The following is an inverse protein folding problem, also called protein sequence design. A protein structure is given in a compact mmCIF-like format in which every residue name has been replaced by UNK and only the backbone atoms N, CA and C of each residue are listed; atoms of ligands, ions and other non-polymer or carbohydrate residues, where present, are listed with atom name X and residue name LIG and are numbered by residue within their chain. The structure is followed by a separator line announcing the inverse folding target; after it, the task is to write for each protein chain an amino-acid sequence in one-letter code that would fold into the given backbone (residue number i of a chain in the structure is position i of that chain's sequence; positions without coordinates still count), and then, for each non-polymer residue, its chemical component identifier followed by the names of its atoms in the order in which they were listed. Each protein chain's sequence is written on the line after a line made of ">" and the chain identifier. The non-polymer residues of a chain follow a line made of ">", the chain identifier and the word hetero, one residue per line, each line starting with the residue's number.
data_IF_567951204782
#
_entry.id   IF_567951204782
#
_cell.length_a   1.000
_cell.length_b   1.000
_cell.length_c   1.000
_cell.angle_alpha   90.00
_cell.angle_beta   90.00
_cell.angle_gamma   90.00
#
_symmetry.space_group_name_H-M   'P 1'
#
loop_
_entity.id
_entity.type
_entity.pdbx_description
1 polymer ?
#
# COMPACT_ATOMS: atom_id res chain seq x y z
N UNK A 1 -17.78 12.52 -15.15
CA UNK A 1 -16.84 13.75 -14.32
C UNK A 1 -15.66 14.13 -15.26
N UNK A 2 -15.81 15.37 -15.32
CA UNK A 2 -14.11 15.62 -15.79
C UNK A 2 -13.29 15.69 -14.30
N UNK A 3 -12.41 15.31 -14.29
CA UNK A 3 -11.48 14.72 -13.42
C UNK A 3 -10.18 15.03 -13.43
N UNK A 4 -9.48 15.97 -12.73
CA UNK A 4 -8.07 16.76 -12.66
C UNK A 4 -7.18 15.53 -11.95
N UNK A 5 -6.29 14.82 -11.93
CA UNK A 5 -5.64 13.96 -11.07
C UNK A 5 -4.00 14.25 -11.40
N UNK A 6 -3.49 14.69 -9.92
CA UNK A 6 -2.45 15.28 -9.45
C UNK A 6 -1.75 14.24 -8.89
N UNK A 7 -0.32 13.77 -10.07
CA UNK A 7 0.34 13.11 -8.77
C UNK A 7 2.19 13.19 -9.63
N UNK A 8 2.72 13.37 -8.25
CA UNK A 8 4.37 13.92 -8.54
C UNK A 8 5.32 12.72 -8.44
N UNK A 9 5.17 11.06 -9.14
CA UNK A 9 5.37 10.17 -8.79
C UNK A 9 7.42 10.21 -9.36
N UNK A 10 7.28 10.66 -10.56
CA UNK A 10 8.42 10.86 -11.17
C UNK A 10 9.29 11.78 -10.27
N UNK A 11 8.94 12.87 -9.63
CA UNK A 11 9.47 13.42 -8.98
C UNK A 11 10.38 12.99 -7.87
N UNK A 12 9.58 12.30 -7.29
CA UNK A 12 10.02 11.32 -6.30
C UNK A 12 10.79 10.21 -6.82
N UNK A 13 10.83 9.37 -7.65
CA UNK A 13 11.79 8.92 -8.21
C UNK A 13 12.87 9.02 -8.48
N UNK A 14 12.92 10.49 -8.98
CA UNK A 14 14.35 11.25 -9.13
C UNK A 14 14.90 11.63 -8.16
N UNK A 15 14.50 12.04 -6.67
CA UNK A 15 14.93 12.39 -5.28
C UNK A 15 15.11 11.06 -5.21
N UNK A 16 14.96 9.82 -4.73
CA UNK A 16 14.55 8.73 -3.83
C UNK A 16 16.22 7.51 -4.76
N UNK A 17 16.29 8.24 -6.51
CA UNK A 17 16.82 6.59 -7.31
C UNK A 17 16.20 5.63 -7.06
N UNK A 18 14.86 5.47 -6.99
CA UNK A 18 14.23 4.21 -6.48
C UNK A 18 13.32 4.12 -7.69
N UNK A 19 13.79 2.98 -8.67
CA UNK A 19 13.06 2.73 -10.06
C UNK A 19 11.73 2.75 -10.40
N UNK A 20 11.17 2.51 -9.21
CA UNK A 20 9.64 1.63 -8.63
C UNK A 20 9.01 2.10 -7.24
N UNK A 21 8.27 2.84 -7.39
CA UNK A 21 8.00 3.87 -6.45
C UNK A 21 6.21 2.86 -5.50
N UNK A 22 6.43 1.89 -5.71
CA UNK A 22 5.45 0.85 -4.96
C UNK A 22 4.06 1.00 -4.78
N UNK A 23 3.55 0.83 -4.12
CA UNK A 23 1.85 0.58 -3.86
C UNK A 23 1.37 1.90 -4.38
N UNK A 24 1.52 3.71 -4.12
CA UNK A 24 0.97 4.43 -4.21
C UNK A 24 0.73 4.95 -5.22
N UNK A 25 2.13 4.55 -6.50
CA UNK A 25 2.01 4.43 -8.03
C UNK A 25 0.81 3.80 -8.73
N UNK A 26 0.97 2.48 -8.54
CA UNK A 26 0.20 1.34 -8.72
C UNK A 26 -1.63 1.44 -8.01
N UNK A 27 -1.62 1.59 -7.19
CA UNK A 27 -2.54 2.47 -6.81
C UNK A 27 -3.55 3.99 -7.26
N UNK A 28 -2.72 4.70 -8.17
CA UNK A 28 -3.24 5.69 -8.72
C UNK A 28 -3.49 5.37 -10.12
N UNK A 29 -2.81 4.78 -10.50
CA UNK A 29 -2.47 4.00 -12.11
C UNK A 29 -4.16 3.46 -12.23
N UNK A 30 -4.25 2.67 -11.34
CA UNK A 30 -5.52 1.48 -11.09
C UNK A 30 -6.92 2.48 -10.92
N UNK A 31 -6.51 3.60 -10.51
CA UNK A 31 -8.25 4.43 -9.63
C UNK A 31 -8.46 5.16 -10.81
N UNK A 32 -7.10 6.19 -11.67
CA UNK A 32 -7.37 6.47 -13.30
C UNK A 32 -8.11 5.70 -14.16
N UNK A 33 -7.60 4.03 -14.33
CA UNK A 33 -7.84 3.42 -15.24
C UNK A 33 -9.52 2.81 -15.07
N UNK A 34 -9.63 2.67 -13.17
CA UNK A 34 -11.51 2.35 -13.69
C UNK A 34 -12.24 3.33 -13.61
N UNK A 35 -11.80 4.58 -13.28
CA UNK A 35 -12.89 6.01 -13.40
C UNK A 35 -13.03 5.88 -14.68
N UNK A 36 -11.93 6.04 -15.80
CA UNK A 36 -12.29 6.48 -17.12
C UNK A 36 -12.80 4.59 -17.56
N UNK A 37 -12.99 3.51 -17.07
CA UNK A 37 -13.95 2.48 -17.59
C UNK A 37 -15.15 2.59 -17.27
N UNK A 38 -15.43 3.31 -16.09
CA UNK A 38 -16.65 4.15 -15.63
C UNK A 38 -17.24 5.37 -16.30
N UNK A 39 -16.62 5.20 -17.62
CA UNK A 39 -17.22 7.06 -18.79
C UNK A 39 -16.89 7.93 -18.01
N UNK A 40 -15.91 8.21 -17.01
CA UNK A 40 -15.44 9.54 -16.85
C UNK A 40 -14.07 10.49 -17.34
N UNK A 41 -14.02 11.33 -17.42
CA UNK A 41 -12.88 12.09 -18.36
C UNK A 41 -12.02 11.83 -17.25
N UNK A 42 -10.95 11.46 -17.32
CA UNK A 42 -9.34 11.43 -16.70
C UNK A 42 -8.55 12.08 -17.08
N UNK A 43 -8.10 13.35 -16.73
CA UNK A 43 -6.59 13.69 -17.29
C UNK A 43 -5.59 13.82 -15.92
N UNK A 44 -4.85 12.45 -16.11
CA UNK A 44 -3.48 12.66 -15.69
C UNK A 44 -2.65 13.96 -15.80
N UNK A 45 -2.12 15.49 -14.64
CA UNK A 45 -1.84 16.56 -14.61
C UNK A 45 -0.41 16.57 -15.57
N UNK A 46 0.35 15.64 -14.81
CA UNK A 46 1.82 15.11 -14.92
C UNK A 46 2.13 14.41 -16.56
N UNK A 47 1.76 13.81 -16.70
CA UNK A 47 1.44 12.55 -17.55
C UNK A 47 1.13 13.26 -18.92
N UNK A 48 0.12 13.61 -19.10
CA UNK A 48 -0.68 14.26 -20.45
C UNK A 48 -1.09 15.36 -20.63
N UNK A 49 -1.23 16.02 -21.91
CA UNK A 49 -1.90 17.36 -22.49
C UNK A 49 -3.00 17.71 -21.93
N UNK A 50 -3.29 18.85 -22.02
CA UNK A 50 -4.47 19.18 -20.95
C UNK A 50 -5.42 18.82 -22.26
N UNK A 51 -6.48 18.38 -21.88
CA UNK A 51 -8.00 18.38 -23.16
C UNK A 51 -8.58 19.49 -22.81
N UNK A 52 -9.56 20.19 -23.67
CA UNK A 52 -10.23 20.54 -24.21
C UNK A 52 -11.62 21.28 -22.83
N UNK A 53 -11.63 20.39 -22.14
CA UNK A 53 -12.94 20.71 -21.25
C UNK A 53 -12.08 21.11 -19.97
N UNK A 54 -11.20 21.53 -19.81
CA UNK A 54 -9.90 22.12 -18.80
C UNK A 54 -9.83 23.30 -19.29
N UNK A 55 -9.74 24.01 -20.28
CA UNK A 55 -9.59 25.15 -20.68
C UNK A 55 -10.94 25.99 -20.70
N UNK A 56 -12.27 24.87 -20.88
CA UNK A 56 -13.63 25.65 -20.87
C UNK A 56 -13.84 25.68 -19.62
N UNK A 57 -13.15 24.96 -18.44
CA UNK A 57 -13.43 25.23 -16.77
C UNK A 57 -14.65 24.43 -16.59
N UNK A 58 -14.59 23.00 -17.33
CA UNK A 58 -15.48 22.42 -17.04
C UNK A 58 -14.85 21.06 -16.04
N UNK A 59 -14.20 21.48 -14.78
CA UNK A 59 -13.86 20.47 -14.27
C UNK A 59 -14.91 20.12 -12.97
N UNK A 60 -14.98 18.48 -12.51
CA UNK A 60 -15.60 18.52 -11.69
C UNK A 60 -15.01 18.22 -10.57
N UNK A 61 -13.93 17.70 -10.57
CA UNK A 61 -12.96 16.66 -9.24
C UNK A 61 -11.54 16.84 -9.55
N UNK A 62 -10.57 17.79 -8.72
CA UNK A 62 -9.12 17.80 -8.41
C UNK A 62 -8.98 16.68 -7.32
N UNK A 63 -8.09 15.46 -7.91
CA UNK A 63 -7.78 14.69 -7.18
C UNK A 63 -6.38 14.71 -7.19
N UNK A 64 -5.91 14.10 -5.86
CA UNK A 64 -4.43 14.01 -5.79
C UNK A 64 -3.49 12.98 -4.99
N UNK A 65 -2.45 12.18 -4.74
CA UNK A 65 -2.22 11.06 -4.25
C UNK A 65 -0.85 11.23 -3.43
N UNK A 66 -0.23 12.15 -3.75
CA UNK A 66 1.47 12.93 -3.42
C UNK A 66 0.79 13.97 -2.58
N UNK A 67 2.03 13.98 -1.45
CA UNK A 67 2.19 14.45 -0.33
C UNK A 67 3.81 15.24 -0.48
N UNK A 68 4.43 15.54 -1.32
CA UNK A 68 5.14 16.76 -2.09
C UNK A 68 4.90 18.07 -2.01
N UNK A 69 5.81 19.21 -1.64
CA UNK A 69 5.50 20.48 -1.98
C UNK A 69 4.92 21.00 -3.41
N UNK A 70 5.62 20.19 -4.45
CA UNK A 70 4.50 20.83 -6.00
C UNK A 70 3.59 19.73 -6.23
N UNK A 71 2.75 19.33 -5.63
CA UNK A 71 1.87 18.96 -5.19
C UNK A 71 0.52 19.69 -4.55
N UNK A 72 1.52 20.50 -3.34
CA UNK A 72 0.82 21.55 -2.92
C UNK A 72 0.52 22.77 -3.73
N UNK A 73 1.58 23.19 -4.48
CA UNK A 73 1.38 24.37 -5.32
C UNK A 73 0.27 24.07 -6.74
N UNK A 74 0.72 22.67 -6.97
CA UNK A 74 -0.68 22.21 -8.35
C UNK A 74 -1.85 22.49 -7.98
N UNK A 75 -2.14 22.00 -7.05
CA UNK A 75 -3.67 21.72 -6.25
C UNK A 75 -3.72 23.18 -5.78
N UNK A 76 -3.24 23.44 -5.15
CA UNK A 76 -3.39 25.30 -4.77
C UNK A 76 -3.91 25.99 -5.68
N UNK A 77 -3.08 25.94 -7.35
CA UNK A 77 -3.51 27.01 -8.66
C UNK A 77 -4.59 26.13 -8.99
N UNK A 78 -5.00 25.09 -9.33
CA UNK A 78 -6.02 24.15 -9.68
C UNK A 78 -7.23 25.24 -9.01
N UNK A 79 -7.08 24.32 -7.86
CA UNK A 79 -8.30 24.72 -7.17
C UNK A 79 -8.48 26.31 -7.09
N UNK A 80 -8.04 27.46 -6.85
CA UNK A 80 -7.81 28.58 -7.52
C UNK A 80 -8.61 29.07 -9.02
N UNK A 81 -7.61 28.40 -9.83
CA UNK A 81 -8.57 27.90 -11.10
C UNK A 81 -10.21 27.81 -11.44
N UNK A 82 -9.99 26.63 -11.13
CA UNK A 82 -11.51 25.76 -10.85
C UNK A 82 -12.20 26.25 -9.85
N UNK A 83 -12.35 27.18 -8.81
CA UNK A 83 -12.80 27.52 -7.63
C UNK A 83 -14.71 27.53 -7.43
N UNK A 84 -15.03 27.76 -8.60
CA UNK A 84 -16.34 27.70 -8.70
C UNK A 84 -17.31 26.46 -9.17
N UNK A 85 -16.34 25.39 -9.74
CA UNK A 85 -16.83 24.25 -9.72
C UNK A 85 -16.53 23.03 -9.60
N UNK A 86 -14.98 22.51 -9.36
CA UNK A 86 -14.19 21.57 -8.81
C UNK A 86 -14.26 21.47 -6.89
N UNK A 87 -14.46 20.32 -6.79
CA UNK A 87 -14.38 19.81 -5.43
C UNK A 87 -12.90 19.40 -5.47
N UNK A 88 -12.13 19.53 -4.06
CA UNK A 88 -10.35 18.50 -3.92
C UNK A 88 -10.82 17.82 -3.16
N UNK A 89 -10.10 16.48 -3.63
CA UNK A 89 -10.19 15.44 -2.98
C UNK A 89 -8.58 14.48 -3.02
N UNK A 90 -8.21 14.47 -1.51
CA UNK A 90 -6.77 13.69 -1.29
C UNK A 90 -7.31 11.91 -1.38
N UNK A 91 -6.22 11.39 -2.21
CA UNK A 91 -6.50 9.91 -1.96
C UNK A 91 -4.73 9.94 -0.58
N UNK A 92 -4.95 10.09 0.68
CA UNK A 92 -4.26 10.37 1.76
C UNK A 92 -3.33 8.78 2.39
N UNK A 93 -2.15 8.69 1.34
CA UNK A 93 -1.73 6.79 1.66
C UNK A 93 -0.71 7.51 2.88
N UNK A 94 -0.35 8.28 2.98
CA UNK A 94 1.02 8.62 4.10
C UNK A 94 0.46 9.30 5.19
N UNK A 95 1.14 8.78 6.35
CA UNK A 95 0.72 9.17 7.38
C UNK A 95 2.12 9.50 8.87
N UNK A 96 2.09 10.47 9.30
CA UNK A 96 3.28 10.99 10.14
C UNK A 96 4.14 9.71 10.39
N UNK A 97 3.74 8.73 11.05
CA UNK A 97 3.84 7.38 11.42
C UNK A 97 4.57 6.09 10.15
N UNK A 98 4.02 6.49 9.33
CA UNK A 98 4.51 5.96 7.93
C UNK A 98 6.01 6.50 7.50
N UNK A 99 6.09 7.58 7.97
CA UNK A 99 7.38 8.37 7.32
C UNK A 99 8.87 8.55 8.49
N UNK A 100 7.78 8.38 9.28
CA UNK A 100 8.92 8.12 10.89
C UNK A 100 10.19 7.08 10.87
N UNK A 101 10.93 7.61 10.73
CA UNK A 101 12.60 6.87 10.62
C UNK A 101 12.64 5.60 9.71
N UNK A 102 12.02 6.73 8.41
CA UNK A 102 12.68 6.05 6.99
C UNK A 102 12.61 7.37 6.04
N UNK A 103 12.06 8.35 6.09
CA UNK A 103 11.99 9.13 4.66
C UNK A 103 13.06 10.37 5.81
N UNK A 104 12.58 10.08 6.93
CA UNK A 104 12.57 11.09 8.28
C UNK A 104 13.34 10.68 9.70
N UNK A 105 14.43 11.59 10.02
CA UNK A 105 15.21 10.78 11.05
C UNK A 105 13.69 10.50 12.30
N UNK A 106 13.31 9.82 12.65
CA UNK A 106 12.60 9.36 14.19
C UNK A 106 12.74 10.32 14.86
N UNK A 107 12.48 11.88 15.15
CA UNK A 107 13.05 12.60 15.87
C UNK A 107 11.48 13.71 16.36
N UNK A 108 11.49 13.97 17.47
CA UNK A 108 10.15 14.67 17.36
C UNK A 108 9.79 15.69 16.84
N UNK A 109 10.75 16.29 16.62
CA UNK A 109 10.62 17.45 15.83
C UNK A 109 10.38 17.37 14.12
N UNK A 110 10.96 16.30 13.86
CA UNK A 110 10.56 16.27 12.35
C UNK A 110 9.45 16.10 11.84
N UNK A 111 8.75 15.23 12.94
CA UNK A 111 7.50 14.04 13.19
C UNK A 111 6.18 15.54 13.29
N UNK A 112 6.96 16.45 14.27
CA UNK A 112 5.85 17.89 14.51
C UNK A 112 6.05 18.45 12.93
N UNK A 113 6.87 19.14 12.38
CA UNK A 113 6.98 19.60 10.90
C UNK A 113 6.32 19.03 10.03
N UNK A 114 6.19 17.71 10.06
CA UNK A 114 5.18 17.05 9.28
C UNK A 114 3.66 16.83 9.33
N UNK A 115 3.23 16.68 10.62
CA UNK A 115 2.45 17.05 11.24
C UNK A 115 1.79 17.75 10.52
N UNK A 116 2.39 18.85 10.70
CA UNK A 116 2.10 20.47 10.81
C UNK A 116 2.09 20.74 8.61
N UNK A 117 2.63 20.10 7.83
CA UNK A 117 2.88 19.69 6.75
C UNK A 117 1.77 19.15 5.91
N UNK A 118 1.72 18.14 6.21
CA UNK A 118 0.28 17.30 6.06
C UNK A 118 -1.10 18.14 6.21
N UNK A 119 -1.61 19.11 7.78
CA UNK A 119 -2.65 19.83 7.89
C UNK A 119 -2.66 20.64 6.97
N UNK A 120 -1.33 21.34 6.55
CA UNK A 120 -1.87 22.52 5.18
C UNK A 120 -2.27 21.87 4.01
N UNK A 121 -0.94 21.03 3.82
CA UNK A 121 -1.79 19.76 2.31
C UNK A 121 -2.86 19.82 2.21
N UNK A 122 -3.82 18.53 3.30
CA UNK A 122 -5.24 18.32 3.03
C UNK A 122 -5.76 19.61 3.75
N UNK A 123 -5.49 20.39 4.21
CA UNK A 123 -6.14 21.42 4.32
C UNK A 123 -6.93 22.31 3.09
N UNK A 124 -6.02 21.55 2.09
CA UNK A 124 -6.97 22.36 0.80
C UNK A 124 -8.35 21.57 0.34
N UNK A 125 -8.68 20.08 0.82
CA UNK A 125 -9.13 19.09 0.65
C UNK A 125 -10.58 19.28 0.62
N UNK A 126 -11.81 18.77 0.67
CA UNK A 126 -13.22 18.98 0.81
C UNK A 126 -13.28 17.29 1.22
N UNK A 127 -12.88 16.57 0.90
CA UNK A 127 -12.64 14.91 1.27
C UNK A 127 -11.34 14.88 1.37
N UNK A 128 -11.01 13.47 2.04
CA UNK A 128 -9.82 12.82 2.29
C UNK A 128 -10.41 11.17 2.09
N UNK A 129 -9.63 10.06 1.22
CA UNK A 129 -9.94 9.14 1.25
C UNK A 129 -8.42 8.23 1.50
N UNK A 130 -8.20 7.52 2.72
CA UNK A 130 -7.37 6.63 3.31
C UNK A 130 -7.74 5.43 3.54
N UNK A 131 -6.37 4.66 3.12
CA UNK A 131 -6.64 3.29 2.60
C UNK A 131 -6.91 2.07 3.97
N UNK A 132 -7.14 2.48 4.87
CA UNK A 132 -6.98 2.00 6.51
C UNK A 132 -7.94 2.59 7.71
N UNK A 133 -9.25 1.80 8.41
CA UNK A 133 -9.22 2.59 9.95
C UNK A 133 -7.74 3.26 10.73
N UNK A 134 -6.53 2.31 10.68
CA UNK A 134 -5.86 2.70 11.57
C UNK A 134 -5.11 4.30 11.05
N UNK A 135 -4.74 4.41 9.75
CA UNK A 135 -4.15 5.56 8.74
C UNK A 135 -5.92 6.70 8.49
N UNK A 136 -6.54 6.28 8.72
CA UNK A 136 -8.01 7.21 9.50
C UNK A 136 -7.67 7.91 10.50
N UNK A 137 -7.55 7.03 12.07
CA UNK A 137 -7.59 7.53 13.18
C UNK A 137 -6.00 8.40 12.89
N UNK A 138 -4.83 8.53 12.46
CA UNK A 138 -3.92 8.64 12.08
C UNK A 138 -4.35 10.33 11.97
N UNK A 139 -4.69 10.24 10.41
CA UNK A 139 -5.30 11.50 10.07
C UNK A 139 -6.18 12.34 10.95
N UNK A 140 -6.88 11.61 11.54
CA UNK A 140 -8.20 12.35 12.24
C UNK A 140 -7.11 13.44 13.43
N UNK A 141 -6.45 12.33 14.12
CA UNK A 141 -5.53 13.19 15.21
C UNK A 141 -4.59 14.51 14.71
N UNK A 142 -4.87 14.62 13.72
CA UNK A 142 -3.65 15.19 13.45
C UNK A 142 -4.94 16.89 12.63
N UNK A 143 -5.98 16.15 12.25
CA UNK A 143 -7.39 17.52 12.04
C UNK A 143 -8.07 18.28 13.42
N UNK A 144 -7.68 17.77 14.13
CA UNK A 144 -7.84 18.41 15.45
C UNK A 144 -9.61 19.70 15.55
N UNK A 145 -9.18 20.55 14.66
CA UNK A 145 -9.74 21.93 14.02
C UNK A 145 -10.15 21.98 12.73
N UNK A 146 -10.22 20.81 11.87
CA UNK A 146 -10.66 20.88 10.34
C UNK A 146 -11.20 20.12 9.97
N UNK A 147 -12.68 20.50 9.09
CA UNK A 147 -14.07 20.29 8.89
C UNK A 147 -14.51 19.56 7.65
N UNK A 148 -13.28 18.77 6.75
CA UNK A 148 -13.30 17.69 5.78
C UNK A 148 -13.70 16.47 6.27
N UNK A 149 -14.45 15.68 5.85
CA UNK A 149 -14.69 14.26 6.79
C UNK A 149 -13.26 13.34 5.92
N UNK A 150 -13.14 12.45 6.51
CA UNK A 150 -12.17 11.20 5.84
C UNK A 150 -12.70 10.11 6.07
N UNK A 151 -12.49 9.40 4.54
CA UNK A 151 -13.46 8.16 4.28
C UNK A 151 -12.29 7.00 4.11
N UNK A 152 -12.38 5.59 4.76
CA UNK A 152 -11.73 4.66 4.60
C UNK A 152 -12.01 3.76 3.15
N UNK A 153 -11.06 3.89 2.56
CA UNK A 153 -11.30 3.17 0.96
C UNK A 153 -10.25 2.31 0.53
N UNK A 154 -10.03 1.30 0.81
CA UNK A 154 -8.92 -0.08 0.71
C UNK A 154 -8.04 0.60 -0.75
N UNK A 155 -6.96 0.39 -1.11
CA UNK A 155 -6.46 0.79 -2.10
C UNK A 155 -6.66 -0.35 -3.13
N UNK A 156 -7.58 -1.79 -2.73
CA UNK A 156 -7.61 -2.66 -3.81
C UNK A 156 -6.97 -3.54 -4.14
N UNK A 157 -6.86 -4.80 -5.02
CA UNK A 157 -6.60 -5.22 -5.99
C UNK A 157 -7.26 -5.64 -6.96
N UNK A 158 -6.73 -5.38 -8.45
CA UNK A 158 -7.70 -6.12 -9.35
C UNK A 158 -7.28 -7.64 -8.87
N UNK A 159 -8.41 -8.62 -8.42
CA UNK A 159 -7.99 -9.66 -8.08
C UNK A 159 -7.82 -10.83 -9.70
N UNK A 160 -8.73 -10.64 -10.68
CA UNK A 160 -8.32 -11.25 -11.97
C UNK A 160 -6.63 -11.13 -12.40
N UNK A 161 -6.19 -10.22 -12.16
CA UNK A 161 -4.76 -9.95 -12.17
C UNK A 161 -3.94 -11.02 -11.84
N UNK A 162 -4.12 -11.74 -10.28
CA UNK A 162 -3.82 -12.64 -9.39
C UNK A 162 -4.31 -14.09 -9.35
N UNK A 163 -4.93 -14.27 -10.73
CA UNK A 163 -5.85 -15.86 -10.77
C UNK A 163 -4.31 -16.76 -11.42
N UNK A 164 -4.52 -17.90 -10.55
CA UNK A 164 -3.01 -18.57 -10.39
C UNK A 164 -3.03 -18.74 -12.14
N UNK A 165 -1.62 -19.23 -12.35
CA UNK A 165 -1.52 -19.82 -13.83
C UNK A 165 -0.77 -21.09 -13.22
N UNK A 166 -0.31 -22.33 -13.82
CA UNK A 166 -0.29 -23.73 -13.19
C UNK A 166 1.66 -23.38 -13.06
N UNK A 167 2.06 -22.37 -14.25
CA UNK A 167 3.63 -22.39 -14.32
C UNK A 167 4.44 -20.96 -13.51
N UNK A 168 3.42 -20.71 -12.57
CA UNK A 168 4.32 -19.37 -11.85
C UNK A 168 4.70 -20.17 -10.41
N UNK A 169 4.08 -21.39 -9.86
CA UNK A 169 4.94 -21.87 -8.96
C UNK A 169 6.20 -22.69 -9.41
N UNK A 170 6.35 -22.96 -10.61
CA UNK A 170 7.25 -23.92 -11.41
C UNK A 170 8.31 -22.77 -11.40
N UNK A 171 7.66 -21.46 -12.48
CA UNK A 171 8.85 -20.46 -12.31
C UNK A 171 9.70 -19.90 -11.72
N UNK A 172 8.80 -19.25 -10.70
CA UNK A 172 9.66 -19.11 -9.25
C UNK A 172 10.73 -20.04 -8.60
N UNK A 173 10.37 -21.14 -8.76
CA UNK A 173 10.90 -22.73 -7.86
C UNK A 173 12.55 -22.63 -8.80
N UNK A 174 12.65 -22.84 -10.14
CA UNK A 174 13.19 -22.85 -11.28
C UNK A 174 14.40 -21.59 -10.80
N UNK A 175 13.36 -20.57 -11.15
CA UNK A 175 14.40 -19.03 -10.33
C UNK A 175 15.58 -19.20 -9.52
N UNK A 176 14.78 -19.68 -8.46
CA UNK A 176 15.82 -20.13 -6.69
C UNK A 176 16.15 -21.26 -7.22
N UNK A 177 16.21 -22.08 -7.50
CA UNK A 177 17.05 -23.26 -8.39
C UNK A 177 18.36 -22.67 -8.89
N UNK A 178 17.78 -22.23 -10.27
CA UNK A 178 19.22 -21.78 -11.34
C UNK A 178 20.63 -20.73 -10.60
N UNK A 179 19.46 -19.69 -10.03
CA UNK A 179 20.19 -18.70 -9.45
C UNK A 179 20.67 -18.80 -8.08
N UNK A 180 20.16 -19.48 -6.63
CA UNK A 180 20.58 -19.42 -5.64
C UNK A 180 20.88 -21.02 -5.23
N UNK A 181 21.22 -21.96 -6.28
CA UNK A 181 21.03 -23.65 -5.88
C UNK A 181 20.27 -24.37 -4.67
N UNK A 182 18.70 -23.40 -4.66
CA UNK A 182 17.77 -23.79 -3.57
C UNK A 182 17.00 -25.18 -4.21
N UNK A 183 17.29 -26.42 -3.64
CA UNK A 183 16.09 -27.14 -4.11
C UNK A 183 14.50 -26.85 -4.55
N UNK A 184 14.13 -27.60 -5.48
CA UNK A 184 12.55 -27.01 -6.33
C UNK A 184 11.62 -27.37 -5.23
N UNK A 185 12.57 -28.74 -3.94
CA UNK A 185 10.61 -28.87 -3.19
C UNK A 185 11.10 -28.39 -1.42
N UNK A 186 12.43 -27.60 -1.43
CA UNK A 186 12.49 -26.75 -0.01
C UNK A 186 11.19 -26.20 0.44
N UNK A 187 10.94 -26.33 1.55
CA UNK A 187 10.37 -24.85 2.01
C UNK A 187 10.50 -23.67 2.06
N UNK A 188 9.81 -22.78 0.91
CA UNK A 188 10.19 -21.35 0.94
C UNK A 188 9.65 -20.29 1.49
N UNK A 189 9.52 -19.28 2.07
CA UNK A 189 8.98 -18.35 3.17
C UNK A 189 9.92 -16.86 2.27
N UNK A 190 8.70 -16.20 2.01
CA UNK A 190 8.47 -14.95 1.38
C UNK A 190 7.94 -14.08 2.39
N UNK A 191 9.14 -12.58 2.16
CA UNK A 191 8.55 -11.21 2.42
C UNK A 191 8.47 -10.61 1.15
N UNK A 192 8.00 -9.61 0.63
CA UNK A 192 7.37 -8.49 -0.71
C UNK A 192 7.61 -6.90 -0.33
N UNK A 193 8.67 -6.54 -0.93
CA UNK A 193 8.45 -5.16 -0.65
C UNK A 193 10.20 -4.68 -0.57
N UNK A 194 10.37 -3.05 -0.54
CA UNK A 194 11.07 -2.36 -0.40
C UNK A 194 11.85 -2.59 1.21
N UNK A 195 12.83 -3.25 1.21
CA UNK A 195 13.69 -3.77 2.72
C UNK A 195 14.33 -2.06 3.45
N UNK A 196 12.95 -1.42 3.73
CA UNK A 196 13.06 -0.28 4.08
C UNK A 196 12.96 -0.52 6.00
N UNK A 197 13.54 -0.14 6.84
CA UNK A 197 13.97 0.21 8.36
C UNK A 197 12.23 -0.30 8.76
N UNK A 198 11.19 0.14 8.63
CA UNK A 198 9.90 -0.48 9.16
C UNK A 198 9.62 -1.92 8.53
N UNK A 199 10.13 -1.97 7.54
CA UNK A 199 9.93 -3.91 7.41
C UNK A 199 10.37 -4.75 8.14
N UNK A 200 11.47 -3.74 8.90
CA UNK A 200 12.45 -5.06 10.18
C UNK A 200 12.81 -6.07 9.68
N UNK A 201 13.70 -5.89 8.75
CA UNK A 201 14.93 -6.91 7.94
C UNK A 201 15.34 -7.77 9.51
N UNK A 202 15.45 -7.49 10.51
CA UNK A 202 16.32 -8.12 11.85
C UNK A 202 15.71 -9.05 11.97
N UNK A 203 14.17 -8.60 12.57
CA UNK A 203 13.10 -9.80 12.67
C UNK A 203 12.70 -11.02 11.24
N UNK A 204 12.67 -10.31 10.57
CA UNK A 204 13.13 -11.59 9.02
C UNK A 204 14.17 -12.59 9.05
N UNK A 205 15.46 -11.97 9.20
CA UNK A 205 16.63 -12.91 9.96
C UNK A 205 16.56 -13.81 10.81
N UNK A 206 16.24 -12.81 12.00
CA UNK A 206 16.06 -13.54 13.48
C UNK A 206 15.73 -14.51 13.11
N UNK A 207 13.98 -14.81 12.71
CA UNK A 207 12.72 -15.64 12.68
C UNK A 207 13.65 -16.74 11.79
N UNK A 208 14.86 -16.51 10.66
CA UNK A 208 14.97 -17.48 9.64
C UNK A 208 15.79 -18.69 10.24
N UNK A 209 17.00 -17.76 11.28
CA UNK A 209 17.84 -18.59 12.06
C UNK A 209 17.64 -19.42 12.89
N UNK A 210 16.22 -19.89 13.38
CA UNK A 210 15.58 -20.77 13.97
C UNK A 210 15.23 -21.81 13.28
N UNK A 211 15.30 -21.87 11.85
CA UNK A 211 14.45 -22.42 10.90
C UNK A 211 16.02 -22.93 9.22
N UNK A 212 16.81 -23.98 10.21
CA UNK A 212 17.91 -24.03 8.90
C UNK A 212 17.74 -24.69 7.67
N UNK A 213 16.90 -25.41 7.69
CA UNK A 213 16.02 -26.31 6.61
C UNK A 213 14.84 -25.42 5.78
N UNK A 214 14.41 -24.54 5.84
CA UNK A 214 13.76 -23.88 5.20
C UNK A 214 14.30 -22.37 4.49
N UNK A 215 14.06 -21.84 3.39
CA UNK A 215 14.36 -20.70 2.64
C UNK A 215 13.83 -19.73 2.82
N UNK A 216 14.72 -18.43 3.51
CA UNK A 216 13.85 -17.11 3.88
C UNK A 216 14.24 -16.43 2.30
N UNK A 217 13.09 -16.13 1.21
CA UNK A 217 13.60 -14.92 0.59
C UNK A 217 12.55 -13.85 0.88
N UNK A 218 13.44 -12.75 0.82
CA UNK A 218 13.59 -11.45 0.35
C UNK A 218 12.81 -10.75 -0.96
N UNK A 219 11.54 -10.40 -1.84
CA UNK A 219 11.53 -10.39 -3.13
C UNK A 219 11.12 -8.68 -2.79
N UNK A 220 11.81 -8.04 -3.60
CA UNK A 220 11.77 -6.84 -3.71
C UNK A 220 13.69 -5.90 -3.49
N UNK A 221 13.13 -4.53 -4.09
CA UNK A 221 14.59 -3.74 -3.88
C UNK A 221 15.14 -3.57 -2.60
N UNK A 222 16.59 -3.85 -2.46
CA UNK A 222 17.30 -3.80 -1.05
C UNK A 222 17.67 -2.22 -1.31
N UNK A 223 17.64 -1.54 0.02
CA UNK A 223 17.97 -0.38 0.67
C UNK A 223 18.40 -1.18 2.04
N UNK A 224 20.19 -0.50 1.51
CA UNK A 224 21.41 -1.03 2.51
C UNK A 224 21.01 -0.37 3.72
N UNK A 225 21.33 -1.31 4.93
CA UNK A 225 21.16 -0.90 6.14
C UNK A 225 21.73 -1.93 7.03
N UNK A 226 22.15 -2.07 8.43
CA UNK A 226 22.80 -2.59 9.21
C UNK A 226 22.37 -3.94 9.02
N UNK A 227 20.99 -4.13 9.09
CA UNK A 227 19.85 -4.83 9.35
C UNK A 227 20.01 -5.89 8.76
N UNK A 228 20.13 -5.39 7.30
CA UNK A 228 20.31 -6.20 5.93
C UNK A 228 21.36 -7.24 5.78
N UNK A 229 22.91 -6.83 6.64
CA UNK A 229 24.26 -7.04 6.01
C UNK A 229 24.07 -7.65 7.35
N UNK A 230 23.53 -8.29 8.40
CA UNK A 230 23.14 -9.05 9.67
C UNK A 230 22.49 -10.48 8.92
N UNK A 231 21.49 -10.02 7.89
CA UNK A 231 20.85 -10.99 7.99
C UNK A 231 21.18 -12.11 6.30
N UNK A 232 22.07 -11.00 5.39
CA UNK A 232 22.91 -11.60 4.51
C UNK A 232 23.68 -12.74 5.11
N UNK A 233 24.32 -13.20 5.90
CA UNK A 233 25.56 -13.56 6.85
C UNK A 233 24.80 -15.08 6.57
N UNK A 234 23.47 -15.12 7.10
CA UNK A 234 22.65 -16.85 6.68
C UNK A 234 22.80 -17.35 5.99
N UNK A 235 22.84 -18.38 5.22
CA UNK A 235 22.90 -18.97 4.07
C UNK A 235 21.77 -19.47 3.75
N UNK A 236 20.43 -19.04 4.58
CA UNK A 236 19.12 -19.37 3.98
C UNK A 236 18.18 -18.27 4.27
N UNK A 237 18.89 -16.84 3.95
CA UNK A 237 18.55 -15.49 4.10
C UNK A 237 18.98 -15.03 2.69
N UNK A 238 17.85 -14.86 1.87
CA UNK A 238 18.15 -14.70 -0.11
C UNK A 238 17.30 -12.99 -0.37
N UNK A 239 17.91 -12.32 -1.00
CA UNK A 239 17.35 -10.92 -1.02
C UNK A 239 17.47 -11.22 -2.79
N UNK A 240 16.77 -11.45 -3.70
CA UNK A 240 16.07 -11.44 -4.91
C UNK A 240 16.77 -9.87 -5.61
N UNK A 241 16.42 -9.02 -5.45
CA UNK A 241 16.20 -7.53 -5.62
C UNK A 241 14.56 -7.63 -6.18
N UNK A 242 14.67 -6.63 -7.50
CA UNK A 242 13.76 -6.63 -7.98
C UNK A 242 13.46 -7.62 -8.88
N UNK A 243 12.07 -8.24 -8.89
CA UNK A 243 11.33 -9.80 -9.71
C UNK A 243 10.08 -9.22 -10.33
N UNK A 244 10.20 -9.36 -12.03
CA UNK A 244 9.51 -9.05 -12.65
C UNK A 244 7.63 -9.63 -12.43
N UNK A 245 7.43 -10.61 -12.40
CA UNK A 245 6.43 -11.14 -11.78
C UNK A 245 5.88 -11.61 -10.48
N UNK A 246 5.28 -10.94 -9.51
CA UNK A 246 5.36 -10.74 -8.05
C UNK A 246 4.24 -12.17 -8.07
N UNK A 247 3.50 -12.20 -9.12
CA UNK A 247 2.65 -13.57 -8.67
C UNK A 247 3.39 -14.64 -8.51
N UNK A 248 4.24 -14.94 -9.60
CA UNK A 248 5.25 -16.15 -9.42
C UNK A 248 5.90 -15.95 -7.75
N UNK A 249 6.11 -15.17 -7.35
CA UNK A 249 6.87 -15.20 -6.26
C UNK A 249 5.98 -16.13 -5.15
N UNK A 250 4.42 -15.38 -4.63
CA UNK A 250 3.30 -15.57 -3.98
C UNK A 250 3.00 -17.00 -4.29
N UNK A 251 3.21 -17.74 -5.73
CA UNK A 251 2.52 -19.02 -6.11
C UNK A 251 3.53 -20.06 -5.57
N UNK A 252 4.80 -19.34 -5.29
CA UNK A 252 5.64 -20.28 -5.74
C UNK A 252 6.35 -20.75 -3.96
N UNK A 253 6.02 -19.82 -3.30
CA UNK A 253 5.81 -19.48 -1.46
C UNK A 253 5.29 -20.84 -0.83
N UNK A 254 5.80 -20.98 0.42
CA UNK A 254 4.83 -22.30 1.40
C UNK A 254 4.52 -20.99 2.13
N UNK A 255 4.49 -19.89 2.32
CA UNK A 255 4.70 -18.93 3.72
C UNK A 255 4.23 -18.00 3.00
N UNK A 256 3.42 -16.80 3.71
CA UNK A 256 4.23 -15.62 3.57
C UNK A 256 4.27 -14.75 4.89
N UNK A 257 5.52 -14.11 5.13
CA UNK A 257 5.77 -13.52 6.47
C UNK A 257 6.06 -12.31 6.73
N UNK A 258 5.27 -11.64 7.18
CA UNK A 258 5.11 -9.79 7.22
C UNK A 258 5.80 -9.38 8.63
N UNK A 259 6.98 -9.05 8.62
CA UNK A 259 7.39 -8.58 9.94
C UNK A 259 7.47 -7.00 10.08
N UNK A 260 6.72 -5.80 9.73
CA UNK A 260 6.65 -4.96 9.35
C UNK A 260 6.34 -4.40 10.76
N UNK A 261 6.47 -3.00 11.10
CA UNK A 261 6.53 -2.71 12.17
C UNK A 261 5.35 -1.29 12.15
N UNK A 262 5.31 -0.90 10.97
CA UNK A 262 3.89 0.30 10.84
C UNK A 262 3.83 0.22 9.09
N UNK A 263 2.65 0.23 9.24
CA UNK A 263 1.72 -0.06 7.38
C UNK A 263 0.72 0.72 7.60
N UNK A 264 0.12 1.44 6.42
CA UNK A 264 -0.97 2.31 6.22
C UNK A 264 -1.83 1.10 5.88
N UNK A 265 -1.85 -0.07 4.70
CA UNK A 265 -2.37 -0.90 4.94
C UNK A 265 -1.86 -2.42 4.57
N UNK A 266 -0.86 -2.25 3.82
CA UNK A 266 0.05 -3.68 3.67
C UNK A 266 -0.19 -4.24 2.41
N UNK A 267 -0.41 -3.80 1.44
CA UNK A 267 -0.64 -4.25 -0.01
C UNK A 267 0.05 -5.72 0.25
N UNK A 268 1.32 -6.31 0.43
CA UNK A 268 1.79 -7.63 -0.13
C UNK A 268 0.79 -8.56 1.02
N UNK A 269 0.46 -8.04 2.02
CA UNK A 269 -0.13 -8.85 2.37
C UNK A 269 -1.67 -9.29 2.06
N UNK A 270 -2.48 -8.21 1.50
CA UNK A 270 -3.77 -8.80 0.97
C UNK A 270 -3.22 -9.55 -0.80
N UNK A 271 -2.45 -9.04 -1.39
CA UNK A 271 -1.53 -10.43 -2.76
C UNK A 271 -1.40 -11.61 -1.90
N UNK A 272 -0.97 -11.66 -0.82
CA UNK A 272 -0.30 -13.16 -0.05
C UNK A 272 -2.10 -14.02 0.05
N UNK A 273 -3.10 -12.97 0.25
CA UNK A 273 -4.36 -14.13 1.04
C UNK A 273 -5.28 -14.25 -0.23
N UNK A 274 -5.03 -13.35 -1.26
CA UNK A 274 -5.29 -13.10 -3.37
C UNK A 274 -5.15 -14.40 -3.46
N UNK A 275 -3.46 -14.81 -3.29
CA UNK A 275 -2.68 -15.86 -3.99
C UNK A 275 -3.12 -17.31 -3.06
N UNK A 276 -3.68 -16.78 -2.36
CA UNK A 276 -4.32 -18.28 -0.85
C UNK A 276 -2.86 -18.90 -0.38
N UNK A 277 -2.10 -18.06 -0.30
CA UNK A 277 -0.61 -17.80 0.38
C UNK A 277 -1.12 -17.54 2.04
N UNK A 278 -0.85 -19.01 3.12
CA UNK A 278 -0.70 -18.74 4.43
C UNK A 278 -0.25 -17.19 5.13
N UNK A 279 -0.58 -16.97 5.71
CA UNK A 279 0.35 -15.87 6.39
C UNK A 279 0.37 -15.42 8.13
N UNK A 280 1.15 -15.41 8.10
CA UNK A 280 2.37 -15.37 9.49
C UNK A 280 2.77 -13.58 9.12
N UNK A 281 2.22 -12.61 10.33
CA UNK A 281 2.33 -11.38 10.36
C UNK A 281 2.50 -10.49 11.33
N UNK A 282 2.76 -9.62 11.66
CA UNK A 282 2.84 -8.53 12.55
C UNK A 282 1.61 -8.31 13.38
N UNK A 283 1.67 -7.98 14.45
CA UNK A 283 -0.19 -8.06 14.91
C UNK A 283 -0.23 -6.04 14.57
N UNK A 284 -0.48 -5.93 13.70
CA UNK A 284 -0.39 -4.49 13.60
C UNK A 284 -1.79 -3.81 12.85
N UNK A 285 -2.53 -2.40 13.96
CA UNK A 285 -3.71 -2.47 13.64
C UNK A 285 -4.18 -2.07 12.23
N UNK A 286 -3.07 -1.33 11.34
CA UNK A 286 -3.54 -1.84 9.63
C UNK A 286 -3.79 -3.09 9.25
N UNK A 287 -3.88 -3.99 9.91
CA UNK A 287 -4.15 -5.46 9.64
C UNK A 287 -5.49 -5.89 10.02
N UNK A 288 -6.10 -4.72 10.63
CA UNK A 288 -7.18 -5.02 11.85
C UNK A 288 -8.20 -6.07 10.67
N UNK A 289 -8.62 -6.24 9.43
CA UNK A 289 -8.84 -6.95 8.70
C UNK A 289 -8.82 -8.22 8.34
N UNK A 290 -7.73 -8.73 9.16
CA UNK A 290 -7.56 -10.28 9.46
C UNK A 290 -7.55 -10.47 10.47
N UNK A 291 -7.45 -11.64 11.16
CA UNK A 291 -7.84 -12.47 12.54
C UNK A 291 -6.69 -12.94 12.69
N UNK A 292 -6.42 -13.05 14.35
CA UNK A 292 -5.18 -14.03 14.74
C UNK A 292 -5.94 -15.59 14.97
N UNK A 293 -5.58 -16.77 14.42
CA UNK A 293 -5.92 -18.05 14.23
C UNK A 293 -7.62 -18.44 13.54
N UNK A 294 -7.55 -17.43 12.84
CA UNK A 294 -8.72 -17.10 12.16
C UNK A 294 -8.52 -17.16 10.62
N UNK A 295 -7.93 -16.01 10.55
CA UNK A 295 -7.30 -15.61 8.84
C UNK A 295 -5.96 -15.48 8.54
N UNK A 296 -5.17 -15.70 9.99
CA UNK A 296 -3.71 -15.64 9.64
C UNK A 296 -3.33 -15.92 10.87
N UNK A 297 -1.92 -16.19 11.35
CA UNK A 297 -1.39 -16.03 12.66
C UNK A 297 -0.68 -14.49 12.76
N UNK A 298 -0.92 -13.70 14.04
CA UNK A 298 -0.55 -12.40 14.28
C UNK A 298 1.15 -12.55 15.06
N UNK A 299 1.91 -12.11 15.13
CA UNK A 299 2.90 -11.98 15.94
C UNK A 299 3.35 -10.67 16.41
N UNK A 300 3.75 -10.67 17.74
CA UNK A 300 4.43 -9.60 18.54
C UNK A 300 5.21 -9.62 19.36
N UNK A 301 6.09 -10.73 19.34
CA UNK A 301 7.31 -11.03 18.92
C UNK A 301 8.39 -12.33 18.66
N UNK A 302 9.28 -12.38 18.49
CA UNK A 302 10.52 -13.00 17.97
C UNK A 302 9.67 -14.42 17.93
N UNK A 303 9.18 -15.12 19.17
CA UNK A 303 9.13 -16.23 19.71
C UNK A 303 7.90 -16.52 18.82
N UNK A 304 6.79 -15.67 18.67
CA UNK A 304 5.31 -15.32 18.00
C UNK A 304 5.58 -15.70 16.81
N UNK A 305 6.38 -15.32 16.23
CA UNK A 305 6.93 -15.51 15.13
C UNK A 305 7.45 -16.62 14.68
N UNK A 306 8.32 -17.42 15.16
CA UNK A 306 9.13 -18.67 14.98
C UNK A 306 7.67 -19.72 14.97
N UNK A 307 7.27 -19.47 16.52
CA UNK A 307 5.92 -20.56 16.67
C UNK A 307 4.70 -20.39 15.41
N UNK A 308 4.74 -19.25 14.71
CA UNK A 308 3.92 -19.08 13.59
C UNK A 308 4.04 -19.89 12.66
N UNK A 309 5.51 -19.53 11.94
CA UNK A 309 5.88 -20.10 10.79
C UNK A 309 6.02 -21.97 11.46
N UNK A 310 6.20 -22.12 12.19
CA UNK A 310 6.34 -23.52 12.80
C UNK A 310 4.75 -24.21 12.71
N UNK A 311 3.98 -23.40 13.37
CA UNK A 311 2.53 -24.09 12.99
C UNK A 311 1.57 -23.88 11.88
N UNK A 312 1.84 -22.78 11.21
CA UNK A 312 1.17 -22.86 9.66
C UNK A 312 2.41 -23.63 9.28
N UNK A 313 3.35 -24.06 9.33
CA UNK A 313 3.78 -25.02 8.09
C UNK A 313 3.81 -26.61 8.42
N UNK A 314 3.21 -26.41 10.03
CA UNK A 314 2.94 -28.23 10.86
C UNK A 314 1.77 -28.75 10.57
N UNK A 315 1.05 -28.00 10.77
CA UNK A 315 -0.68 -28.12 11.00
C UNK A 315 -1.34 -27.80 9.92
N UNK A 316 -1.49 -28.36 8.90
CA UNK A 316 -2.44 -28.77 7.58
C UNK A 316 -3.89 -28.14 7.90
N UNK A 317 -4.52 -28.40 9.13
CA UNK A 317 -6.11 -27.79 9.33
C UNK A 317 -6.09 -26.80 9.39
N UNK A 318 -5.18 -26.39 9.92
CA UNK A 318 -4.97 -25.10 10.57
C UNK A 318 -4.94 -23.48 9.75
N UNK A 319 -3.87 -24.54 8.70
CA UNK A 319 -3.22 -23.76 7.36
C UNK A 319 -4.24 -23.66 6.52
N UNK A 320 -4.79 -24.49 6.31
CA UNK A 320 -6.22 -24.22 5.52
C UNK A 320 -7.29 -23.31 5.89
N UNK A 321 -7.58 -23.57 7.21
CA UNK A 321 -8.47 -22.57 7.48
C UNK A 321 -8.10 -21.03 7.85
N UNK A 322 -6.88 -20.73 7.67
CA UNK A 322 -6.73 -19.52 7.53
C UNK A 322 -6.06 -18.92 6.52
N UNK A 323 -6.32 -19.58 4.98
CA UNK A 323 -6.22 -19.33 3.69
C UNK A 323 -7.09 -19.14 3.49
N UNK A 324 -8.19 -20.32 3.75
CA UNK A 324 -9.88 -19.87 2.72
C UNK A 324 -10.07 -18.55 3.45
N UNK A 325 -10.52 -18.09 4.95
CA UNK A 325 -11.03 -17.59 5.40
C UNK A 325 -10.20 -15.92 4.98
N UNK A 326 -8.65 -15.92 5.27
CA UNK A 326 -8.11 -14.51 4.15
C UNK A 326 -8.62 -14.39 3.23
N UNK A 327 -8.81 -15.21 2.34
CA UNK A 327 -8.92 -15.26 0.67
C UNK A 327 -10.12 -14.57 0.63
N UNK A 328 -11.67 -14.96 1.52
CA UNK A 328 -12.62 -14.54 1.36
C UNK A 328 -12.89 -13.29 2.09
N UNK A 329 -11.32 -13.01 3.41
CA UNK A 329 -11.90 -11.66 3.23
C UNK A 329 -11.26 -10.29 2.39
N UNK A 330 -10.18 -10.62 1.93
CA UNK A 330 -9.76 -10.34 0.59
C UNK A 330 -10.67 -10.06 -0.44
N UNK A 331 -11.08 -10.87 -0.79
CA UNK A 331 -12.24 -10.64 -2.20
C UNK A 331 -13.54 -9.57 -1.71
N UNK A 332 -13.75 -10.14 -0.31
CA UNK A 332 -14.92 -8.87 0.16
C UNK A 332 -14.56 -7.36 0.03
N UNK A 333 -13.32 -7.45 0.75
CA UNK A 333 -13.17 -6.10 1.50
C UNK A 333 -12.13 -5.33 0.14
N UNK A 334 -11.38 -6.28 -0.47
CA UNK A 334 -10.47 -5.22 -1.30
C UNK A 334 -10.35 -5.71 -2.86
N UNK A 335 -11.42 -5.96 -3.64
CA UNK A 335 -11.55 -6.28 -5.15
C UNK A 335 -11.98 -5.03 -5.21
N UNK A 336 -10.94 -4.36 -6.38
CA UNK A 336 -11.04 -3.57 -7.20
C UNK A 336 -12.24 -2.68 -7.64
N UNK A 337 -13.00 -3.76 -8.26
CA UNK A 337 -14.32 -3.41 -9.00
C UNK A 337 -15.04 -2.83 -7.87
N UNK A 338 -15.33 -3.42 -6.81
CA UNK A 338 -16.07 -2.83 -5.19
C UNK A 338 -15.55 -1.21 -5.23
N UNK A 339 -13.92 -1.49 -5.25
CA UNK A 339 -13.75 0.02 -4.32
C UNK A 339 -13.89 1.25 -5.50
N UNK A 340 -14.07 1.04 -6.34
CA UNK A 340 -13.48 1.95 -7.44
C UNK A 340 -15.28 2.52 -7.91
N UNK A 341 -16.10 1.91 -7.31
CA UNK A 341 -18.01 1.92 -7.16
C UNK A 341 -17.77 2.93 -5.84
N UNK A 342 -17.34 2.66 -5.05
CA UNK A 342 -16.72 3.50 -3.50
C UNK A 342 -16.38 5.11 -3.68
N UNK A 343 -14.93 4.89 -4.49
CA UNK A 343 -14.66 6.07 -5.19
C UNK A 343 -15.30 7.03 -5.59
N UNK A 344 -15.82 6.35 -6.93
CA UNK A 344 -17.13 7.42 -7.77
C UNK A 344 -17.87 8.14 -6.81
N UNK A 345 -18.83 7.54 -5.67
CA UNK A 345 -19.77 8.05 -4.63
C UNK A 345 -18.88 8.90 -4.10
N UNK A 346 -17.68 8.97 -3.73
CA UNK A 346 -17.15 9.70 -2.12
C UNK A 346 -16.28 10.75 -3.42
N UNK A 347 -16.33 10.75 -4.44
CA UNK A 347 -16.29 12.00 -5.95
C UNK A 347 -17.68 12.60 -5.67
N UNK A 348 -18.48 11.99 -6.04
CA UNK A 348 -20.05 12.88 -5.93
C UNK A 348 -20.41 13.40 -4.78
N UNK A 349 -19.80 12.94 -3.83
CA UNK A 349 -19.83 13.57 -2.08
C UNK A 349 -19.01 14.74 -1.64
N UNK A 350 -17.68 14.71 -2.09
CA UNK A 350 -17.17 15.96 -2.18
C UNK A 350 -17.88 17.13 -2.72
N UNK A 351 -18.24 17.12 -3.80
CA UNK A 351 -19.08 18.10 -4.41
C UNK A 351 -20.61 18.49 -4.13
N UNK A 352 -21.04 17.84 -3.70
CA UNK A 352 -22.09 18.33 -2.16
C UNK A 352 -21.09 19.13 -1.34
N UNK A 353 -20.68 18.33 -0.24
CA UNK A 353 -19.66 19.09 0.62
C UNK A 353 -19.05 20.02 0.40
N UNK A 354 -18.10 20.49 -1.01
CA UNK A 354 -18.11 21.84 -1.46
C UNK A 354 -19.48 22.81 -1.93
N UNK A 355 -20.47 22.28 -1.96
CA UNK A 355 -21.60 23.70 -2.49
C UNK A 355 -21.95 23.87 -1.01
N UNK A 356 -21.68 22.94 0.08
CA UNK A 356 -22.03 23.42 1.61
C UNK A 356 -21.71 24.36 2.05
N UNK A 357 -20.21 23.88 2.08
CA UNK A 357 -19.50 25.11 2.23
C UNK A 357 -19.46 26.44 1.53
N UNK A 358 -19.67 26.37 0.09
CA UNK A 358 -19.97 27.41 -0.32
C UNK A 358 -21.49 28.44 0.24
N UNK A 359 -22.44 27.66 0.36
CA UNK A 359 -23.60 28.60 1.07
C UNK A 359 -23.22 28.73 2.30
N UNK A 360 -22.63 28.04 3.13
CA UNK A 360 -22.34 28.37 4.62
C UNK A 360 -21.51 29.69 4.50
N UNK A 361 -20.73 30.27 3.52
CA UNK A 361 -19.78 31.58 3.55
C UNK A 361 -20.56 32.45 3.29
N UNK A 362 -21.79 31.90 2.62
CA UNK A 362 -22.50 33.22 2.02
C UNK A 362 -23.47 33.88 2.61
N UNK A 363 -24.14 33.08 3.92
CA UNK A 363 -24.42 33.69 4.84
C UNK A 363 -23.50 33.42 6.24
#
# INVERSE_FOLDING_TARGET
>A
MNIIFVENMELYKRFTKVKTVGGIETNTNDVISELRKRGHNVWNFNREKAPHWVEDNIVDIIAASTFDPMTFLQVSRLKNTHKNNAAVVFHAHTTVEDLAGNFLPDKPIFNLIFKYWLKILYGLAHLLITPSNYSKKCLESIQKSMTYPIYEVSNGIRIEEFMRKEEYRENFRKFLNLKYNIPLESTVIINVGLSWKKKRVDIFGRVAKAFSDYYFIWVGPINKNPDIDEALKLDNVIFTGFYDDIREAYYGADLFLNTSSVENQGIPLIEAAICKLPIVASDLPAYDWVQHDVSCYKARSIDDFINGVRRVISDTDFKEKIIENAYKQAIDLHDFNKIGTKIEKLYRKAKLIKKIWENKRKN
#
